data_IF_144282381533
#
_entry.id   IF_144282381533
#
_cell.length_a   1.000
_cell.length_b   1.000
_cell.length_c   1.000
_cell.angle_alpha   90.00
_cell.angle_beta   90.00
_cell.angle_gamma   90.00
#
_symmetry.space_group_name_H-M   'P 1'
#
loop_
_entity.id
_entity.type
_entity.pdbx_description
1 polymer ?
#
# COMPACT_ATOMS: atom_id res chain seq x y z
N UNK A 1 4.17 -3.87 -11.06
CA UNK A 1 4.17 -2.97 -10.39
C UNK A 1 5.51 -2.71 -9.22
N UNK A 2 6.76 -2.30 -9.71
CA UNK A 2 7.80 -1.87 -8.70
C UNK A 2 8.15 -0.81 -7.84
N UNK A 3 7.46 -0.67 -7.47
CA UNK A 3 7.60 0.45 -6.51
C UNK A 3 7.06 0.82 -4.95
N UNK A 4 7.06 1.19 -4.50
CA UNK A 4 6.18 1.75 -3.55
C UNK A 4 5.40 3.15 -3.11
N UNK A 5 4.84 3.51 -1.94
CA UNK A 5 4.07 4.57 -1.77
C UNK A 5 4.63 5.75 -1.11
N UNK A 6 5.07 6.62 -1.53
CA UNK A 6 5.86 7.60 -0.33
C UNK A 6 4.81 9.03 -0.58
N UNK A 7 6.05 10.09 -1.22
CA UNK A 7 5.16 11.38 -0.55
C UNK A 7 4.45 12.19 -1.58
N UNK A 8 4.49 10.98 -2.89
CA UNK A 8 4.05 11.93 -4.26
C UNK A 8 3.07 10.52 -4.80
N UNK A 9 1.76 10.96 -4.95
CA UNK A 9 0.93 10.46 -6.17
C UNK A 9 0.53 10.69 -7.28
N UNK A 10 0.54 9.77 -8.75
CA UNK A 10 -0.14 10.54 -9.75
C UNK A 10 -1.47 9.90 -10.09
N UNK A 11 -1.80 10.39 -10.92
CA UNK A 11 -3.36 10.29 -11.47
C UNK A 11 -3.13 8.93 -12.83
N UNK A 12 -1.68 9.76 -13.68
CA UNK A 12 -1.60 8.79 -14.63
C UNK A 12 -0.41 8.16 -14.84
N UNK A 13 0.48 7.58 -15.34
CA UNK A 13 1.18 6.28 -15.44
C UNK A 13 2.51 7.20 -15.73
N UNK A 14 2.21 8.27 -16.69
CA UNK A 14 3.48 8.99 -17.49
C UNK A 14 4.10 9.97 -16.07
N UNK A 15 3.53 9.86 -14.95
CA UNK A 15 4.40 10.51 -13.88
C UNK A 15 5.05 11.57 -13.71
N UNK A 16 4.28 12.64 -14.56
CA UNK A 16 5.11 14.40 -14.81
C UNK A 16 5.17 14.73 -13.67
N UNK A 17 6.24 15.10 -13.21
CA UNK A 17 6.56 15.89 -11.95
C UNK A 17 5.58 16.98 -11.90
N UNK A 18 4.88 17.60 -12.56
CA UNK A 18 3.56 18.80 -12.52
C UNK A 18 2.65 18.32 -12.04
N UNK A 19 2.41 17.10 -12.21
CA UNK A 19 0.78 16.83 -12.27
C UNK A 19 1.14 15.77 -10.69
N UNK A 20 2.10 15.92 -10.20
CA UNK A 20 2.63 14.71 -8.93
C UNK A 20 1.23 15.74 -7.85
N UNK A 21 0.41 14.85 -6.97
CA UNK A 21 -0.43 15.09 -5.69
C UNK A 21 0.32 14.97 -4.82
N UNK A 22 0.18 15.51 -3.08
CA UNK A 22 1.09 15.25 -2.57
C UNK A 22 0.21 14.15 -1.43
N UNK A 23 0.73 12.79 -0.75
CA UNK A 23 0.05 11.77 -0.07
C UNK A 23 -0.83 12.96 0.97
N UNK A 24 -0.18 13.41 1.72
CA UNK A 24 -1.05 14.39 2.88
C UNK A 24 -2.28 15.25 1.98
N UNK A 25 -1.83 15.72 1.08
CA UNK A 25 -3.44 16.10 0.30
C UNK A 25 -4.71 14.92 0.07
N UNK A 26 -4.03 13.99 -0.37
CA UNK A 26 -5.12 12.88 -0.18
C UNK A 26 -5.49 12.48 0.90
N UNK A 27 -5.27 12.40 2.02
CA UNK A 27 -4.73 12.11 3.47
C UNK A 27 -5.83 13.32 4.14
N UNK A 28 -5.60 13.99 4.49
CA UNK A 28 -6.50 15.47 4.14
C UNK A 28 -7.88 15.43 3.72
N UNK A 29 -8.10 15.10 2.50
CA UNK A 29 -8.93 15.67 1.17
C UNK A 29 -10.29 14.75 1.72
N UNK A 30 -9.92 13.39 2.06
CA UNK A 30 -10.97 12.61 1.91
C UNK A 30 -10.65 11.53 3.23
N UNK A 31 -12.52 11.39 3.74
CA UNK A 31 -12.78 11.07 4.95
C UNK A 31 -12.39 9.70 5.29
N UNK A 32 -12.34 9.19 6.48
CA UNK A 32 -11.96 7.77 6.83
C UNK A 32 -12.64 6.92 7.08
N UNK A 33 -13.79 6.99 6.14
CA UNK A 33 -14.84 6.09 5.53
C UNK A 33 -14.56 5.55 4.53
N UNK A 34 -14.00 6.17 3.60
CA UNK A 34 -13.24 5.89 2.15
C UNK A 34 -12.25 4.59 2.26
N UNK A 35 -12.50 3.68 1.08
CA UNK A 35 -11.60 2.43 0.94
C UNK A 35 -10.32 2.33 0.44
N UNK A 36 -9.67 2.13 0.85
CA UNK A 36 -7.83 2.36 -0.12
C UNK A 36 -7.61 0.98 -0.29
N UNK A 37 -7.89 0.40 -2.12
CA UNK A 37 -7.20 -0.48 -2.17
C UNK A 37 -5.67 -0.42 -2.78
N UNK A 38 -4.69 -0.94 -2.29
CA UNK A 38 -3.28 -0.89 -3.11
C UNK A 38 -3.48 -1.52 -4.00
N UNK A 39 -3.38 -2.12 -5.16
CA UNK A 39 -2.81 -2.86 -6.44
C UNK A 39 -1.33 -2.65 -6.74
N UNK A 40 -0.37 -3.99 -7.03
CA UNK A 40 0.51 -4.21 -7.18
C UNK A 40 1.36 -5.85 -6.73
N UNK A 41 2.29 -6.11 -6.82
CA UNK A 41 3.10 -7.18 -6.73
C UNK A 41 3.88 -7.58 -5.45
N UNK A 42 3.82 -6.36 -4.76
CA UNK A 42 4.49 -6.07 -3.85
C UNK A 42 6.43 -6.80 -3.68
N UNK A 43 6.90 -6.51 -4.65
CA UNK A 43 8.22 -7.21 -5.56
C UNK A 43 8.76 -6.31 -5.54
N UNK A 44 9.54 -6.05 -4.72
CA UNK A 44 10.88 -4.58 -4.54
C UNK A 44 12.26 -5.13 -3.91
N UNK A 45 13.19 -3.94 -3.89
CA UNK A 45 13.88 -4.18 -2.67
C UNK A 45 13.17 -4.24 -1.54
N UNK A 46 13.61 -4.75 -0.72
CA UNK A 46 13.17 -4.47 1.35
C UNK A 46 13.56 -3.12 1.45
N UNK A 47 14.60 -2.23 0.94
CA UNK A 47 15.22 -1.30 0.62
C UNK A 47 14.00 -0.11 0.97
N UNK A 48 13.61 0.04 -0.14
CA UNK A 48 12.23 0.68 -0.52
C UNK A 48 11.29 0.91 0.53
N UNK A 49 11.16 -0.09 1.47
CA UNK A 49 9.92 -0.20 1.97
C UNK A 49 10.35 0.56 3.59
N UNK A 50 11.86 -0.22 4.08
CA UNK A 50 12.33 0.02 5.59
C UNK A 50 13.48 1.22 6.17
N UNK A 51 13.96 1.56 4.68
CA UNK A 51 15.24 2.82 4.97
C UNK A 51 14.73 4.45 4.30
N UNK A 52 15.39 5.37 4.58
CA UNK A 52 15.09 6.69 3.92
C UNK A 52 16.10 6.27 2.69
N UNK A 53 15.56 7.01 1.81
CA UNK A 53 16.50 7.08 0.53
C UNK A 53 16.34 5.81 -0.01
N UNK A 54 15.26 4.57 0.01
CA UNK A 54 15.24 3.75 -0.50
C UNK A 54 14.36 3.40 -1.54
N UNK A 55 13.78 4.37 -1.76
CA UNK A 55 12.84 4.77 -3.40
C UNK A 55 14.19 4.87 -4.66
N UNK A 56 13.75 4.64 -5.75
CA UNK A 56 14.13 4.05 -6.57
C UNK A 56 13.87 5.44 -7.96
N UNK A 57 13.03 6.23 -7.79
CA UNK A 57 12.79 7.38 -7.96
C UNK A 57 13.17 8.44 -7.70
N UNK A 58 13.72 8.84 -6.24
CA UNK A 58 14.06 9.80 -5.96
C UNK A 58 14.64 9.50 -4.62
N UNK A 59 15.30 10.50 -3.60
CA UNK A 59 15.45 10.77 -2.35
C UNK A 59 14.18 10.50 -1.93
N UNK A 60 13.84 9.85 -0.77
CA UNK A 60 12.50 9.60 0.05
C UNK A 60 12.82 9.96 1.79
N UNK A 61 12.85 11.08 2.09
CA UNK A 61 12.97 11.66 3.53
C UNK A 61 13.01 10.75 4.55
N UNK A 62 11.57 9.94 4.48
CA UNK A 62 10.97 9.16 5.42
C UNK A 62 10.53 7.67 4.80
N UNK A 63 10.35 6.41 5.21
CA UNK A 63 10.52 5.24 4.96
C UNK A 63 8.90 4.53 4.13
N UNK A 64 8.84 3.80 3.15
CA UNK A 64 7.37 3.63 2.23
C UNK A 64 7.33 3.26 3.57
N UNK A 65 7.36 2.58 5.01
CA UNK A 65 6.54 2.16 6.02
C UNK A 65 5.41 3.20 6.84
N UNK A 66 6.76 4.13 6.63
CA UNK A 66 5.76 5.47 7.42
C UNK A 66 4.80 5.91 6.90
N UNK A 67 4.81 5.86 5.45
CA UNK A 67 4.06 6.64 4.49
C UNK A 67 2.90 5.85 3.98
N UNK A 68 3.28 4.28 4.32
CA UNK A 68 1.74 2.95 4.72
C UNK A 68 1.09 3.44 5.57
N UNK A 69 1.88 3.21 6.73
CA UNK A 69 0.64 3.21 7.84
C UNK A 69 0.67 4.55 8.25
N UNK A 70 0.75 5.47 7.77
CA UNK A 70 -0.17 6.60 7.33
C UNK A 70 -1.99 7.16 6.71
N UNK A 71 -0.98 6.44 5.84
CA UNK A 71 -2.46 5.80 4.98
C UNK A 71 -3.22 4.60 5.77
N UNK A 72 -2.85 3.78 5.95
CA UNK A 72 -3.66 2.83 6.56
C UNK A 72 -4.20 3.09 8.19
N UNK A 73 -3.44 4.50 8.66
CA UNK A 73 -4.45 5.15 9.64
C UNK A 73 -5.37 6.24 9.49
N UNK A 74 -5.41 6.32 8.27
CA UNK A 74 -6.10 7.42 7.53
C UNK A 74 -7.46 6.89 6.80
N UNK A 75 -7.26 6.17 6.53
CA UNK A 75 -7.97 5.04 5.79
C UNK A 75 -8.07 3.46 6.25
N UNK A 76 -8.63 2.97 7.67
CA UNK A 76 -8.78 1.74 7.87
C UNK A 76 -9.22 1.01 7.72
N UNK A 77 -9.94 0.89 6.60
CA UNK A 77 -10.95 0.14 5.55
C UNK A 77 -9.76 0.12 4.07
N UNK A 78 -8.68 -0.90 4.45
CA UNK A 78 -7.63 -0.87 3.51
C UNK A 78 -7.22 -2.23 2.81
N UNK A 79 -6.94 -2.32 1.61
CA UNK A 79 -6.74 -4.37 1.39
C UNK A 79 -5.34 -3.96 0.38
N UNK A 80 -4.95 -4.63 -0.01
CA UNK A 80 -3.48 -4.86 -0.72
C UNK A 80 -3.97 -6.41 -1.87
N UNK A 81 -4.40 -5.77 -3.41
CA UNK A 81 -4.22 -6.67 -4.14
C UNK A 81 -3.12 -7.36 -5.08
N UNK A 82 -2.42 -8.42 -4.66
CA UNK A 82 -0.71 -8.76 -5.27
C UNK A 82 -1.60 -9.55 -6.91
N UNK A 83 -1.14 -9.68 -7.71
CA UNK A 83 -1.25 -9.91 -8.80
C UNK A 83 -0.05 -11.68 -8.85
N UNK A 84 0.62 -11.93 -8.35
CA UNK A 84 1.74 -12.70 -8.21
C UNK A 84 0.99 -13.60 -7.93
N UNK A 85 1.89 -15.06 -7.59
CA UNK A 85 1.40 -16.17 -7.35
C UNK A 85 1.78 -16.17 -5.52
N UNK A 86 0.31 -16.39 -4.67
CA UNK A 86 0.61 -16.80 -3.09
C UNK A 86 2.03 -17.23 -2.76
N UNK A 87 1.73 -18.38 -3.76
CA UNK A 87 3.41 -19.76 -3.20
C UNK A 87 4.46 -18.57 -3.38
N UNK A 88 4.96 -17.47 -4.12
CA UNK A 88 5.81 -16.72 -3.99
C UNK A 88 5.57 -15.55 -2.90
N UNK A 89 4.73 -14.89 -2.50
CA UNK A 89 5.29 -14.34 -1.48
C UNK A 89 5.64 -14.33 -0.06
N UNK A 90 5.52 -16.03 0.41
CA UNK A 90 6.72 -16.32 1.60
C UNK A 90 8.08 -16.10 1.16
N UNK A 91 8.60 -16.41 0.08
CA UNK A 91 9.97 -16.23 -0.78
C UNK A 91 10.39 -14.99 -1.52
N UNK A 92 9.46 -14.55 -1.07
CA UNK A 92 9.90 -12.72 -1.60
C UNK A 92 10.00 -11.80 -0.32
N UNK A 93 11.10 -10.95 0.51
CA UNK A 93 10.91 -10.52 1.81
C UNK A 93 10.29 -9.36 1.64
N UNK A 94 10.50 -8.40 0.71
CA UNK A 94 9.40 -7.26 0.71
C UNK A 94 7.72 -7.57 0.82
N UNK A 95 7.18 -8.76 0.38
CA UNK A 95 6.12 -9.56 0.61
C UNK A 95 6.03 -9.67 1.92
N UNK A 96 6.65 -10.62 2.51
CA UNK A 96 6.62 -10.65 3.69
C UNK A 96 6.15 -9.29 4.76
N UNK A 97 7.43 -8.19 4.40
CA UNK A 97 6.72 -7.14 5.14
C UNK A 97 5.44 -6.49 4.75
N UNK A 98 5.08 -6.05 3.67
CA UNK A 98 4.51 -5.79 3.11
C UNK A 98 2.79 -6.12 3.53
N UNK A 99 2.59 -7.53 3.95
CA UNK A 99 1.55 -7.98 4.45
C UNK A 99 1.66 -7.82 5.78
N UNK A 100 2.61 -8.33 6.68
CA UNK A 100 2.61 -7.74 8.23
C UNK A 100 2.26 -5.98 8.22
N UNK A 101 2.63 -5.12 7.62
CA UNK A 101 2.36 -3.86 7.16
C UNK A 101 0.82 -3.45 6.77
N UNK A 102 0.03 -4.53 6.39
CA UNK A 102 -1.30 -4.47 6.24
C UNK A 102 -2.27 -5.19 6.68
N UNK A 103 -1.78 -5.72 8.08
CA UNK A 103 -2.25 -6.82 8.74
C UNK A 103 -3.26 -7.73 8.40
N UNK A 104 -1.83 -8.64 6.91
CA UNK A 104 -2.49 -9.41 6.52
C UNK A 104 -3.83 -9.42 5.10
N UNK A 105 -4.19 -8.57 5.20
CA UNK A 105 -5.38 -7.84 4.35
C UNK A 105 -4.83 -8.22 3.33
N UNK A 106 -3.37 -9.22 2.42
CA UNK A 106 -3.71 -9.13 0.57
C UNK A 106 -4.00 -10.01 0.97
N UNK A 107 -4.77 -10.00 -0.55
CA UNK A 107 -5.18 -11.00 -1.11
C UNK A 107 -4.82 -11.11 -2.86
N UNK A 108 -5.13 -12.24 -3.46
CA UNK A 108 -4.70 -12.19 -4.79
C UNK A 108 -5.58 -11.72 -5.83
N UNK A 109 -4.68 -11.36 -6.85
CA UNK A 109 -5.52 -10.74 -7.73
C UNK A 109 -6.36 -11.59 -8.43
N UNK A 110 -7.34 -12.76 -8.08
CA UNK A 110 -8.29 -13.80 -8.66
C UNK A 110 -9.70 -13.14 -8.05
N UNK A 111 -10.43 -13.84 -9.11
CA UNK A 111 -12.08 -13.74 -8.46
C UNK A 111 -11.98 -13.89 -7.05
N UNK A 112 -12.14 -15.15 -6.84
CA UNK A 112 -11.85 -15.27 -5.21
C UNK A 112 -11.28 -14.75 -4.48
N UNK A 113 -10.17 -14.21 -4.85
CA UNK A 113 -9.23 -13.04 -3.72
C UNK A 113 -10.27 -11.83 -4.12
N UNK A 114 -10.54 -11.43 -5.03
CA UNK A 114 -11.67 -10.04 -4.95
C UNK A 114 -12.58 -10.23 -3.51
N UNK A 115 -13.83 -11.36 -3.75
CA UNK A 115 -14.27 -11.75 -3.28
C UNK A 115 -13.80 -11.84 -1.55
N UNK A 116 -12.77 -12.16 -0.96
CA UNK A 116 -12.21 -11.87 0.49
C UNK A 116 -11.79 -10.80 0.40
N UNK A 117 -11.60 -9.66 -0.35
CA UNK A 117 -10.85 -8.71 -0.33
C UNK A 117 -12.19 -7.54 -0.10
N UNK A 118 -13.09 -7.83 -0.65
CA UNK A 118 -14.59 -7.19 -0.43
C UNK A 118 -15.32 -7.35 0.77
N UNK A 119 -14.97 -8.84 0.78
CA UNK A 119 -15.58 -9.64 2.57
C UNK A 119 -14.89 -8.49 4.13
N UNK A 120 -13.62 -8.60 3.69
CA UNK A 120 -12.27 -7.23 4.43
C UNK A 120 -13.10 -5.92 4.46
N UNK A 121 -12.83 -5.62 3.29
CA UNK A 121 -13.86 -4.25 3.14
C UNK A 121 -14.96 -3.70 3.57
N UNK A 122 -15.38 -4.69 3.63
CA UNK A 122 -17.38 -4.55 4.83
C UNK A 122 -17.27 -4.82 5.76
N UNK A 123 -16.56 -4.91 6.78
CA UNK A 123 -16.12 -5.53 7.80
C UNK A 123 -15.82 -3.95 8.28
N UNK A 124 -16.68 -3.32 9.77
CA UNK A 124 -16.17 -2.27 9.99
C UNK A 124 -14.43 -2.99 11.02
N UNK A 125 -13.80 -2.14 10.69
CA UNK A 125 -12.09 -1.84 11.29
C UNK A 125 -12.68 -2.07 12.98
N UNK A 126 -11.59 -2.82 12.99
CA UNK A 126 -11.20 -3.41 14.78
C UNK A 126 -10.43 -2.04 15.14
N UNK A 127 -10.99 -1.75 15.93
CA UNK A 127 -10.57 -0.16 16.45
C UNK A 127 -9.05 -0.83 17.61
N UNK A 128 -8.16 -0.06 17.13
CA UNK A 128 -6.73 -0.33 17.44
C UNK A 128 -7.18 0.27 18.95
N UNK A 129 -7.71 -0.42 19.83
CA UNK A 129 -7.15 -0.03 20.97
C UNK A 129 -5.19 -0.12 21.64
N UNK A 130 -4.89 1.27 22.03
CA UNK A 130 -3.72 1.55 22.15
C UNK A 130 -3.50 0.92 23.60
#
# INVERSE_FOLDING_TARGET
FHNFTYEYLWKDNKRRFDEATNTMDIINRYPSDYKLIFVGDASMSPYEITYPGGSVEHWNEETGAVWMQRLLTAFPSSVWLNPDHQRNWDRKPSNKITRQLINERMFSLTISGLESAIQSLLRKPSVLVN
#
